data_IF_652758913449
#
_entry.id   IF_652758913449
#
_cell.length_a   1.000
_cell.length_b   1.000
_cell.length_c   1.000
_cell.angle_alpha   90.00
_cell.angle_beta   90.00
_cell.angle_gamma   90.00
#
_symmetry.space_group_name_H-M   'P 1'
#
loop_
_entity.id
_entity.type
_entity.pdbx_description
1 polymer ?
#
# COMPACT_ATOMS: atom_id res chain seq x y z
N UNK A 1 -1.47 -62.64 29.41
CA UNK A 1 -1.09 -61.60 28.01
C UNK A 1 -2.49 -60.76 28.26
N UNK A 2 -2.03 -59.44 29.00
CA UNK A 2 -2.66 -58.39 29.54
C UNK A 2 -3.52 -57.16 28.10
N UNK A 3 -3.94 -58.23 27.22
CA UNK A 3 -4.34 -57.35 25.86
C UNK A 3 -4.75 -56.05 25.95
N UNK A 4 -5.66 -56.06 27.24
CA UNK A 4 -6.27 -54.97 27.88
C UNK A 4 -5.55 -53.46 27.62
N UNK A 5 -4.32 -53.91 28.97
CA UNK A 5 -3.33 -52.50 29.02
C UNK A 5 -2.11 -52.25 27.54
N UNK A 6 -2.51 -53.13 26.97
CA UNK A 6 -1.63 -53.14 25.70
C UNK A 6 -2.83 -52.44 24.55
N UNK A 7 -4.08 -52.62 24.26
CA UNK A 7 -4.81 -52.34 24.07
C UNK A 7 -5.14 -50.23 24.38
N UNK A 8 -4.81 -50.31 25.43
CA UNK A 8 -5.30 -48.77 25.87
C UNK A 8 -3.99 -47.85 26.02
N UNK A 9 -2.90 -48.88 26.06
CA UNK A 9 -1.56 -48.19 25.30
C UNK A 9 -1.15 -47.69 24.39
N UNK A 10 -1.77 -48.45 23.11
CA UNK A 10 -1.79 -47.95 21.73
C UNK A 10 -2.87 -46.87 21.98
N UNK A 11 -4.18 -46.68 21.87
CA UNK A 11 -5.14 -45.91 21.95
C UNK A 11 -4.84 -44.48 22.32
N UNK A 12 -4.24 -44.00 23.85
CA UNK A 12 -3.28 -43.66 24.40
C UNK A 12 -2.45 -42.85 23.76
N UNK A 13 -1.47 -43.41 23.02
CA UNK A 13 -0.54 -42.86 22.37
C UNK A 13 -1.02 -42.17 20.90
N UNK A 14 -2.18 -42.86 20.37
CA UNK A 14 -2.97 -42.27 19.33
C UNK A 14 -3.55 -40.78 19.61
N UNK A 15 -4.30 -40.90 20.47
CA UNK A 15 -4.26 -39.67 21.51
C UNK A 15 -3.74 -38.73 21.46
N UNK A 16 -2.67 -38.97 22.39
CA UNK A 16 -1.47 -37.70 22.92
C UNK A 16 -0.83 -37.51 21.29
N UNK A 17 -0.64 -38.56 20.24
CA UNK A 17 -0.27 -38.37 19.17
C UNK A 17 -0.68 -37.08 18.06
N UNK A 18 -2.40 -37.17 18.29
CA UNK A 18 -3.32 -36.26 17.73
C UNK A 18 -3.30 -35.04 18.42
N UNK A 19 -2.92 -35.03 19.83
CA UNK A 19 -2.94 -34.02 20.69
C UNK A 19 -1.77 -33.18 20.18
N UNK A 20 -0.50 -33.39 20.47
CA UNK A 20 0.83 -33.13 19.78
C UNK A 20 0.66 -32.47 18.27
N UNK A 21 0.21 -32.75 17.39
CA UNK A 21 -0.18 -32.31 16.09
C UNK A 21 -0.67 -31.37 16.17
N UNK A 22 -2.39 -31.40 16.84
CA UNK A 22 -2.92 -30.06 16.90
C UNK A 22 -1.99 -28.66 17.57
N UNK A 23 -1.80 -29.38 18.34
CA UNK A 23 -0.74 -28.12 19.15
C UNK A 23 0.43 -27.42 18.77
N UNK A 24 1.53 -28.69 17.59
CA UNK A 24 2.33 -28.13 16.45
C UNK A 24 1.76 -27.02 15.53
N UNK A 25 0.60 -27.62 15.69
CA UNK A 25 -0.04 -26.96 14.16
C UNK A 25 -0.59 -25.51 14.76
N UNK A 26 -1.22 -25.51 15.70
CA UNK A 26 -0.95 -24.19 16.17
C UNK A 26 -0.77 -22.99 16.72
N UNK A 27 0.43 -23.54 17.20
CA UNK A 27 2.19 -22.66 17.12
C UNK A 27 2.56 -22.05 16.31
N UNK A 28 2.58 -23.22 14.73
CA UNK A 28 3.09 -23.06 13.62
C UNK A 28 1.89 -21.85 13.16
N UNK A 29 0.57 -21.92 13.19
CA UNK A 29 -0.06 -20.72 12.35
C UNK A 29 0.28 -19.57 13.42
N UNK A 30 0.34 -19.67 14.72
CA UNK A 30 0.58 -18.49 14.99
C UNK A 30 1.78 -17.66 14.81
N UNK A 31 3.47 -18.42 14.50
CA UNK A 31 4.41 -18.11 14.17
C UNK A 31 4.35 -17.47 12.44
N UNK A 32 3.70 -18.16 11.96
CA UNK A 32 3.23 -17.74 10.69
C UNK A 32 2.31 -16.49 10.53
N UNK A 33 1.57 -16.15 11.12
CA UNK A 33 0.49 -14.83 11.53
C UNK A 33 1.34 -14.03 12.11
N UNK A 34 2.33 -14.11 12.78
CA UNK A 34 2.90 -12.68 13.72
C UNK A 34 3.96 -12.58 12.75
N UNK A 35 4.73 -13.62 11.47
CA UNK A 35 5.49 -13.15 10.68
C UNK A 35 4.82 -12.59 8.92
N UNK A 36 3.61 -12.72 9.07
CA UNK A 36 2.85 -11.81 8.08
C UNK A 36 2.20 -10.31 8.52
N UNK A 37 2.01 -10.13 10.05
CA UNK A 37 2.09 -9.07 10.32
C UNK A 37 3.27 -8.01 10.05
N UNK A 38 4.22 -8.72 10.53
CA UNK A 38 5.58 -8.01 10.43
C UNK A 38 6.08 -7.49 8.94
N UNK A 39 5.32 -8.60 7.85
CA UNK A 39 5.81 -8.06 6.78
C UNK A 39 4.84 -7.50 6.23
N UNK A 40 3.35 -6.91 6.69
CA UNK A 40 2.61 -6.29 6.46
C UNK A 40 3.01 -4.56 6.75
N UNK A 41 3.76 -4.89 7.93
CA UNK A 41 4.05 -3.18 8.97
C UNK A 41 5.77 -2.88 7.63
N UNK A 42 6.39 -3.98 7.62
CA UNK A 42 7.09 -3.70 6.55
C UNK A 42 6.97 -2.70 5.22
N UNK A 43 5.87 -3.28 4.16
CA UNK A 43 5.26 -2.75 3.28
C UNK A 43 4.45 -1.92 3.50
N UNK A 44 3.85 -1.24 4.38
CA UNK A 44 3.20 -0.26 4.64
C UNK A 44 4.43 1.16 4.86
N UNK A 45 5.13 0.89 5.42
CA UNK A 45 6.69 1.52 5.95
C UNK A 45 7.47 1.84 4.19
N UNK A 46 7.53 0.86 3.85
CA UNK A 46 8.15 0.84 2.31
C UNK A 46 7.16 2.30 1.18
N UNK A 47 6.04 1.91 1.79
CA UNK A 47 4.87 2.28 0.43
C UNK A 47 4.99 4.12 1.45
N UNK A 48 5.10 4.36 2.48
CA UNK A 48 5.35 5.86 3.32
C UNK A 48 5.87 6.54 2.37
N UNK A 49 7.11 5.81 2.50
CA UNK A 49 8.87 6.21 1.90
C UNK A 49 8.59 6.16 0.14
N UNK A 50 7.73 5.25 -0.19
CA UNK A 50 7.47 6.03 -1.93
C UNK A 50 6.29 7.27 -2.12
N UNK A 51 5.66 7.27 -0.97
CA UNK A 51 4.90 8.27 -1.11
C UNK A 51 5.63 9.77 -1.12
N UNK A 52 6.72 9.34 0.37
CA UNK A 52 7.01 11.29 0.44
C UNK A 52 7.94 11.51 -0.82
N UNK A 53 8.83 10.44 -1.70
CA UNK A 53 9.44 10.48 -2.98
C UNK A 53 8.37 11.02 -3.94
N UNK A 54 7.07 10.72 -3.69
CA UNK A 54 6.28 11.58 -5.19
C UNK A 54 5.62 12.66 -4.48
N UNK A 55 5.87 13.33 -2.76
CA UNK A 55 5.55 14.44 -2.80
C UNK A 55 6.60 15.24 -2.84
N UNK A 56 7.99 15.03 -2.66
CA UNK A 56 8.72 15.65 -3.57
C UNK A 56 8.82 15.82 -4.84
N UNK A 57 8.56 14.91 -5.15
CA UNK A 57 8.65 15.15 -7.11
C UNK A 57 7.33 16.15 -7.41
N UNK A 58 6.13 16.11 -6.63
CA UNK A 58 4.72 16.80 -6.71
C UNK A 58 5.55 18.16 -6.14
N UNK A 59 6.73 18.71 -5.42
CA UNK A 59 6.82 19.72 -5.17
C UNK A 59 7.28 20.84 -6.03
N UNK A 60 9.07 19.31 -6.75
CA UNK A 60 9.45 19.98 -7.83
C UNK A 60 8.73 20.41 -8.84
N UNK A 61 7.14 19.23 -9.47
CA UNK A 61 6.48 20.15 -10.57
C UNK A 61 5.96 21.06 -10.09
N UNK A 62 5.26 21.34 -9.08
CA UNK A 62 4.69 22.42 -8.48
C UNK A 62 5.68 24.06 -8.55
N UNK A 63 7.01 24.08 -8.61
CA UNK A 63 7.92 24.53 -8.75
C UNK A 63 8.65 25.16 -10.32
N UNK A 64 8.40 23.90 -11.06
CA UNK A 64 7.81 24.00 -12.09
C UNK A 64 7.21 24.67 -13.07
N UNK A 65 5.90 24.71 -12.47
CA UNK A 65 4.02 25.36 -13.13
C UNK A 65 4.88 26.68 -12.55
N UNK A 66 5.31 26.90 -11.45
CA UNK A 66 5.24 27.81 -10.87
C UNK A 66 6.18 29.53 -11.40
N UNK A 67 7.46 28.72 -11.42
CA UNK A 67 8.51 29.46 -11.77
C UNK A 67 9.03 29.58 -13.44
N UNK A 68 7.74 29.32 -14.34
CA UNK A 68 7.56 28.91 -16.01
C UNK A 68 8.72 27.97 -16.38
N UNK A 69 9.40 27.34 -15.27
CA UNK A 69 9.95 26.30 -16.42
C UNK A 69 9.45 24.95 -16.53
N UNK A 70 8.52 24.79 -16.56
CA UNK A 70 7.68 23.92 -17.07
C UNK A 70 8.43 22.55 -18.40
N UNK A 71 8.76 23.77 -19.02
CA UNK A 71 9.43 23.25 -19.88
C UNK A 71 10.87 22.23 -20.06
N UNK A 72 10.97 22.44 -18.94
CA UNK A 72 12.55 21.54 -18.44
C UNK A 72 12.18 20.71 -17.28
N UNK A 73 10.90 20.04 -16.71
CA UNK A 73 10.65 18.93 -16.07
C UNK A 73 10.08 17.65 -16.42
N UNK A 74 11.01 17.15 -16.32
CA UNK A 74 11.05 15.28 -17.04
C UNK A 74 10.78 14.59 -15.59
N UNK A 75 10.36 15.29 -14.20
CA UNK A 75 9.68 13.90 -13.44
C UNK A 75 9.20 13.06 -13.59
N UNK A 76 8.78 12.07 -12.78
CA UNK A 76 8.29 10.64 -13.35
C UNK A 76 7.26 10.04 -11.98
N UNK A 77 6.43 9.47 -11.44
CA UNK A 77 5.67 9.16 -10.70
C UNK A 77 5.35 7.23 -10.87
N UNK A 78 5.88 6.35 -10.30
CA UNK A 78 6.20 5.19 -10.29
C UNK A 78 5.14 4.35 -9.73
N UNK A 79 3.84 5.11 -9.95
CA UNK A 79 3.07 4.79 -8.61
C UNK A 79 2.61 2.99 -8.87
N UNK A 80 2.73 2.31 -10.32
CA UNK A 80 2.56 0.74 -10.43
C UNK A 80 3.53 0.18 -9.34
N UNK A 81 4.29 0.85 -8.84
CA UNK A 81 5.58 0.17 -8.00
C UNK A 81 4.85 0.08 -6.27
N UNK A 82 4.33 0.44 -5.69
CA UNK A 82 3.04 0.20 -4.81
C UNK A 82 3.04 -1.00 -4.53
N UNK A 83 3.24 -1.36 -3.06
CA UNK A 83 3.58 -3.02 -2.64
C UNK A 83 2.44 -3.58 -1.93
N UNK A 84 1.07 -4.07 -2.59
CA UNK A 84 -0.03 -4.59 -1.90
C UNK A 84 -0.24 -5.96 -1.32
N UNK A 85 0.86 -6.82 -1.49
CA UNK A 85 1.06 -8.67 -1.91
C UNK A 85 0.89 -8.74 -0.61
N UNK A 86 1.48 -8.02 0.93
CA UNK A 86 1.04 -8.96 1.58
C UNK A 86 -0.19 -8.73 2.47
N UNK A 87 -0.44 -7.22 2.47
CA UNK A 87 -1.70 -6.75 2.22
C UNK A 87 -3.21 -7.39 1.94
N UNK A 88 -2.86 -7.94 0.32
CA UNK A 88 -4.04 -8.67 -0.36
C UNK A 88 -3.73 -10.34 0.04
N UNK A 89 -2.76 -10.92 0.39
CA UNK A 89 -2.38 -11.92 1.17
C UNK A 89 -3.59 -12.32 2.44
N UNK A 90 -3.56 -11.58 3.16
CA UNK A 90 -4.59 -11.28 4.30
C UNK A 90 -5.61 -11.06 4.19
N UNK A 91 -5.65 -10.23 3.18
CA UNK A 91 -7.16 -9.57 3.37
C UNK A 91 -8.17 -10.95 2.50
N UNK A 92 -7.51 -11.30 1.45
CA UNK A 92 -7.95 -12.69 1.19
C UNK A 92 -8.74 -13.93 1.94
N UNK A 93 -7.76 -14.18 3.31
CA UNK A 93 -7.39 -15.39 4.04
C UNK A 93 -8.43 -14.92 5.47
N UNK A 94 -9.45 -13.61 5.28
CA UNK A 94 -9.47 -12.95 6.27
C UNK A 94 -8.89 -12.56 7.52
N UNK A 95 -7.17 -12.41 7.18
CA UNK A 95 -6.68 -12.43 9.03
C UNK A 95 -6.57 -10.74 8.91
N UNK A 96 -6.64 -9.92 7.97
CA UNK A 96 -6.89 -8.54 8.16
C UNK A 96 -7.63 -7.93 8.77
N UNK A 97 -9.08 -8.81 9.09
CA UNK A 97 -10.08 -8.23 10.09
C UNK A 97 -9.63 -8.48 11.15
N UNK A 98 -8.80 -9.05 11.94
CA UNK A 98 -8.67 -9.70 12.87
C UNK A 98 -7.80 -8.34 13.38
N UNK A 99 -6.99 -7.43 13.16
CA UNK A 99 -6.09 -6.23 13.08
C UNK A 99 -6.46 -4.90 12.63
N UNK A 100 -7.53 -4.87 11.77
CA UNK A 100 -8.24 -3.63 11.15
C UNK A 100 -9.21 -3.55 11.24
N UNK A 101 -10.26 -2.62 11.40
CA UNK A 101 -11.55 -2.48 10.87
C UNK A 101 -11.89 -2.32 10.14
N UNK A 102 -13.37 -2.06 9.17
CA UNK A 102 -14.10 -2.30 8.10
C UNK A 102 -13.77 -0.94 7.64
N UNK A 103 -13.27 0.23 8.19
CA UNK A 103 -12.86 1.82 7.80
C UNK A 103 -11.44 1.74 7.33
N UNK A 104 -10.49 1.11 7.95
CA UNK A 104 -9.21 0.77 7.44
C UNK A 104 -9.40 0.02 6.20
N UNK A 105 -9.62 -0.85 6.16
CA UNK A 105 -10.25 -1.97 4.82
C UNK A 105 -10.25 -0.73 3.64
N UNK A 106 -11.49 -0.86 4.00
CA UNK A 106 -12.50 0.34 2.93
C UNK A 106 -11.28 1.34 2.27
N UNK A 107 -10.25 2.24 3.49
CA UNK A 107 -9.01 3.49 2.84
C UNK A 107 -8.10 2.65 1.85
N UNK A 108 -7.69 1.19 2.67
CA UNK A 108 -6.70 0.17 1.82
C UNK A 108 -6.53 0.21 0.38
N UNK A 109 -8.39 -0.21 0.53
CA UNK A 109 -8.78 -1.04 -1.07
C UNK A 109 -8.60 0.53 -2.04
N UNK A 110 -9.24 1.38 -1.39
CA UNK A 110 -9.16 3.08 -1.91
C UNK A 110 -7.37 3.03 -2.79
N UNK A 111 -6.56 2.83 -1.80
CA UNK A 111 -5.12 3.21 -1.86
C UNK A 111 -5.02 2.23 -2.96
N UNK A 112 -5.33 0.85 -2.90
CA UNK A 112 -4.37 0.27 -3.62
C UNK A 112 -4.79 0.28 -5.10
N UNK A 113 -6.17 0.81 -5.55
CA UNK A 113 -6.94 0.91 -6.31
C UNK A 113 -6.59 2.26 -7.66
N UNK A 114 -6.04 3.44 -6.43
CA UNK A 114 -5.25 4.39 -7.19
C UNK A 114 -3.66 4.11 -7.44
N UNK A 115 -3.14 3.79 -6.55
CA UNK A 115 -2.00 2.98 -7.38
C UNK A 115 -1.35 2.05 -8.07
N UNK A 116 -1.74 2.42 -9.02
CA UNK A 116 -1.89 1.36 -10.30
C UNK A 116 -1.15 2.09 -11.80
N UNK A 117 -0.97 1.58 -12.18
CA UNK A 117 -0.45 1.62 -13.83
C UNK A 117 -1.21 2.87 -14.78
N UNK A 118 -2.25 2.22 -15.01
CA UNK A 118 -3.23 3.09 -15.28
C UNK A 118 -3.45 4.86 -15.41
N UNK A 119 -3.32 4.78 -13.48
CA UNK A 119 -3.19 6.11 -12.88
C UNK A 119 -1.86 6.60 -13.38
N UNK A 120 -0.86 6.23 -12.54
CA UNK A 120 0.83 6.42 -13.21
C UNK A 120 0.54 7.20 -14.57
N UNK A 121 -0.19 6.35 -15.73
CA UNK A 121 -0.01 6.61 -17.12
C UNK A 121 -0.97 8.08 -17.01
N UNK A 122 -2.38 8.44 -16.44
CA UNK A 122 -2.73 9.19 -16.48
C UNK A 122 -1.99 10.56 -16.15
N UNK A 123 -1.42 10.37 -14.82
CA UNK A 123 -0.37 11.30 -14.12
C UNK A 123 0.21 11.88 -15.15
N UNK A 124 1.23 10.55 -15.99
CA UNK A 124 2.36 11.37 -16.80
C UNK A 124 1.74 12.04 -17.98
N UNK A 125 0.67 11.47 -18.64
CA UNK A 125 0.27 12.30 -19.95
C UNK A 125 -0.57 13.94 -19.54
N UNK A 126 -1.13 13.79 -17.82
CA UNK A 126 -1.40 15.30 -17.82
C UNK A 126 -0.12 16.08 -17.63
N UNK A 127 1.04 15.68 -17.23
CA UNK A 127 2.31 16.41 -17.07
C UNK A 127 2.87 16.69 -18.59
N UNK A 128 2.59 15.47 -19.09
CA UNK A 128 3.18 15.71 -20.92
C UNK A 128 2.39 16.74 -21.53
N UNK A 129 1.32 16.59 -21.09
CA UNK A 129 0.20 17.85 -22.07
C UNK A 129 0.04 19.40 -21.45
N UNK A 130 0.23 19.23 -19.86
CA UNK A 130 0.96 20.62 -19.12
C UNK A 130 2.03 21.38 -19.99
N UNK A 131 3.17 20.24 -19.88
CA UNK A 131 4.13 21.19 -20.55
C UNK A 131 4.21 21.14 -22.19
N UNK A 132 3.68 20.51 -22.66
CA UNK A 132 3.41 20.53 -24.26
C UNK A 132 2.85 22.27 -24.47
N UNK A 133 1.64 22.20 -23.70
CA UNK A 133 0.55 23.40 -23.06
C UNK A 133 1.91 25.26 -23.17
N UNK A 134 2.94 24.79 -22.46
CA UNK A 134 3.28 25.65 -21.99
C UNK A 134 4.19 26.04 -22.64
N UNK A 135 4.56 25.22 -23.62
CA UNK A 135 6.05 25.36 -24.64
C UNK A 135 5.39 25.65 -26.16
N UNK A 136 4.03 25.12 -26.28
CA UNK A 136 3.29 25.34 -28.11
C UNK A 136 2.39 26.38 -27.47
N UNK A 137 1.72 27.35 -26.74
CA UNK A 137 0.83 28.16 -26.54
C UNK A 137 1.32 29.09 -25.57
N UNK A 138 2.49 29.99 -25.27
CA UNK A 138 2.52 30.19 -24.55
C UNK A 138 1.45 31.74 -23.91
N UNK A 139 0.75 32.34 -25.20
CA UNK A 139 0.10 33.17 -24.91
C UNK A 139 -1.08 33.01 -23.68
N UNK A 140 -1.46 31.60 -24.11
CA UNK A 140 -2.55 30.80 -23.61
C UNK A 140 -2.08 30.24 -22.11
N UNK A 141 -0.56 30.28 -21.55
CA UNK A 141 -0.09 29.63 -20.49
C UNK A 141 -1.10 30.06 -19.34
N UNK A 142 -1.03 31.42 -19.13
CA UNK A 142 -1.66 32.19 -18.15
C UNK A 142 -2.67 31.73 -17.37
N UNK A 143 -3.52 31.62 -18.31
CA UNK A 143 -4.82 31.13 -18.17
C UNK A 143 -5.00 29.43 -17.55
N UNK A 144 -4.17 29.04 -18.34
CA UNK A 144 -4.09 27.41 -18.23
C UNK A 144 -3.75 26.84 -16.58
N UNK A 145 -2.47 28.01 -16.33
CA UNK A 145 -1.63 27.62 -15.27
C UNK A 145 -2.63 27.25 -14.17
N UNK A 146 -3.34 28.16 -13.89
CA UNK A 146 -4.61 28.36 -12.28
C UNK A 146 -4.79 26.95 -12.69
N UNK A 147 -5.33 26.04 -13.50
CA UNK A 147 -6.18 24.63 -13.77
C UNK A 147 -4.97 24.04 -13.30
N UNK A 148 -3.78 23.70 -14.04
CA UNK A 148 -2.68 23.03 -13.35
C UNK A 148 -2.24 22.93 -12.32
N UNK A 149 -2.17 24.40 -11.32
CA UNK A 149 -2.14 24.24 -10.14
C UNK A 149 -3.21 23.70 -8.99
N UNK A 150 -4.21 23.90 -9.54
CA UNK A 150 -5.46 23.20 -8.70
C UNK A 150 -5.10 21.46 -9.30
N UNK A 151 -4.43 20.90 -10.22
CA UNK A 151 -3.90 19.59 -10.58
C UNK A 151 -3.17 19.20 -9.54
N UNK A 152 -2.05 20.10 -9.34
CA UNK A 152 -0.73 20.13 -8.33
C UNK A 152 -1.37 19.77 -6.69
N UNK A 153 -2.23 20.55 -6.54
CA UNK A 153 -2.65 20.71 -5.10
C UNK A 153 -3.31 19.22 -4.72
N UNK A 154 -4.40 19.14 -5.96
CA UNK A 154 -5.48 17.80 -5.75
C UNK A 154 -4.69 16.87 -5.24
N UNK A 155 -3.30 16.31 -5.88
CA UNK A 155 -2.63 15.66 -5.83
C UNK A 155 -1.25 15.41 -4.72
N UNK A 156 -1.25 16.61 -4.56
CA UNK A 156 -0.26 16.80 -3.48
C UNK A 156 -1.35 16.30 -1.45
N UNK A 157 -2.55 17.08 -1.95
CA UNK A 157 -3.37 16.57 -0.65
C UNK A 157 -3.66 14.90 -1.00
N UNK A 158 -4.11 14.17 -2.02
CA UNK A 158 -4.37 12.88 -2.46
C UNK A 158 -3.14 12.20 -1.59
N UNK A 159 -1.99 12.23 -1.83
CA UNK A 159 -0.51 11.92 -1.18
C UNK A 159 -0.76 11.73 0.26
N UNK A 160 -0.84 12.91 0.68
CA UNK A 160 -0.73 13.35 2.14
C UNK A 160 -1.67 12.65 2.89
N UNK A 161 -2.96 12.58 2.48
CA UNK A 161 -4.36 11.76 2.89
C UNK A 161 -3.82 10.18 3.24
N UNK A 162 -3.49 9.73 1.69
CA UNK A 162 -3.19 7.92 1.42
C UNK A 162 -1.91 8.05 2.45
N UNK A 163 -0.42 8.46 2.85
CA UNK A 163 0.60 8.81 3.52
C UNK A 163 -0.09 8.75 4.98
N UNK A 164 -1.05 9.33 5.47
CA UNK A 164 -2.03 9.40 6.56
C UNK A 164 -2.44 8.63 7.14
N UNK A 165 -3.19 7.89 6.08
CA UNK A 165 -4.23 6.92 6.20
C UNK A 165 -2.98 5.37 6.76
N UNK A 166 -2.07 5.04 5.80
CA UNK A 166 -1.06 3.95 6.30
C UNK A 166 -0.32 4.14 7.58
N UNK A 167 0.00 5.43 7.87
CA UNK A 167 0.94 5.85 8.85
C UNK A 167 -0.25 5.36 10.00
N UNK A 168 -1.57 6.03 9.97
CA UNK A 168 -2.44 5.44 11.27
C UNK A 168 -2.52 4.30 11.25
N UNK A 169 -2.76 3.12 10.07
CA UNK A 169 -3.03 1.89 10.16
C UNK A 169 -1.44 0.93 10.61
N UNK A 170 -0.24 1.95 10.61
CA UNK A 170 0.63 1.58 11.12
C UNK A 170 0.97 1.33 12.36
N UNK A 171 0.27 2.39 12.90
CA UNK A 171 -0.05 2.74 14.69
C UNK A 171 -0.66 1.51 14.59
N UNK A 172 -2.13 1.23 14.48
CA UNK A 172 -3.13 0.16 14.90
C UNK A 172 -2.21 -1.13 14.79
N UNK A 173 -1.33 -1.45 13.90
CA UNK A 173 -0.43 -2.89 13.60
C UNK A 173 0.63 -3.29 14.80
N UNK A 174 1.18 -1.75 15.53
CA UNK A 174 1.91 -2.15 16.25
C UNK A 174 2.01 -2.59 17.57
#
# INVERSE_FOLDING_TARGET
MNYFLQGFGVFLGVIAGVAITILAVWINEKVKESQKVKNLKFEFELNIRKIDKWLEEINKYRNAVNGDSLGSYFGYFDLSRFVTVTANDMFLKGLLYKYLDYNDIGKLQVISSEFTLPWENILSNQITQNRNQALQQPTSWPTYKSKVVFDVNFWDNKFHEHKKTLEDILKKLA
#
